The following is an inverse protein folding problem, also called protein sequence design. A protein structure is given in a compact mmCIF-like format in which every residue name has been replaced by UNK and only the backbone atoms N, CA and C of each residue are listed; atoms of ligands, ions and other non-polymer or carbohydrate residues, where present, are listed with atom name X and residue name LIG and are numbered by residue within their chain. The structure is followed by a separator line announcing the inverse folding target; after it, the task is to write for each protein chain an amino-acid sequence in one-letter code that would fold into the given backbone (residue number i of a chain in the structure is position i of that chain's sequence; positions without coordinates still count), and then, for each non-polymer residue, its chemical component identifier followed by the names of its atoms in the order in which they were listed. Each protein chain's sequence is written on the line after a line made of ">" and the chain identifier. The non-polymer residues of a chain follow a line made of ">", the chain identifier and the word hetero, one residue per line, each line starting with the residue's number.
data_IF_232462443957
#
_entry.id   IF_232462443957
#
_cell.length_a   1.000
_cell.length_b   1.000
_cell.length_c   1.000
_cell.angle_alpha   90.00
_cell.angle_beta   90.00
_cell.angle_gamma   90.00
#
_symmetry.space_group_name_H-M   'P 1'
#
loop_
_entity.id
_entity.type
_entity.pdbx_description
1 polymer ?
#
# COMPACT_ATOMS: atom_id res chain seq x y z
N UNK A 1 -3.18 21.96 6.91
CA UNK A 1 -5.04 22.31 5.59
C UNK A 1 -3.95 22.21 4.35
N UNK A 2 -4.15 20.88 3.65
CA UNK A 2 -4.35 20.61 2.04
C UNK A 2 -5.28 19.91 1.86
N UNK A 3 -6.01 20.14 1.54
CA UNK A 3 -7.14 18.88 1.36
C UNK A 3 -7.12 18.30 -0.07
N UNK A 4 -6.29 17.10 -0.47
CA UNK A 4 -5.73 17.11 -1.64
C UNK A 4 -7.31 15.98 -1.70
N UNK A 5 -8.55 15.96 -2.18
CA UNK A 5 -9.36 14.75 -2.44
C UNK A 5 -8.51 14.97 -4.57
N UNK A 6 -7.72 13.74 -4.81
CA UNK A 6 -7.56 13.78 -5.93
C UNK A 6 -8.14 12.69 -6.12
N UNK A 7 -9.51 12.55 -7.25
CA UNK A 7 -10.09 11.86 -7.74
C UNK A 7 -9.60 10.87 -8.16
N UNK A 8 -9.78 9.67 -8.15
CA UNK A 8 -9.48 8.65 -8.90
C UNK A 8 -9.51 9.32 -10.64
N UNK A 9 -8.14 9.00 -11.31
CA UNK A 9 -7.87 9.43 -12.74
C UNK A 9 -8.90 7.95 -13.42
N UNK A 10 -8.78 8.75 -14.81
CA UNK A 10 -9.75 7.68 -15.83
C UNK A 10 -8.35 6.18 -16.16
N UNK A 11 -7.44 6.57 -15.89
CA UNK A 11 -5.99 5.97 -15.98
C UNK A 11 -6.57 4.52 -15.17
N UNK A 12 -6.48 4.99 -13.42
CA UNK A 12 -6.51 4.34 -12.55
C UNK A 12 -7.96 3.57 -12.62
N UNK A 13 -8.72 4.05 -13.77
CA UNK A 13 -10.26 3.69 -13.30
C UNK A 13 -10.27 2.11 -14.50
N UNK A 14 -9.59 2.59 -15.22
CA UNK A 14 -9.34 1.52 -16.48
C UNK A 14 -8.00 0.40 -16.04
N UNK A 15 -7.63 0.76 -15.14
CA UNK A 15 -6.47 -0.08 -14.59
C UNK A 15 -6.74 -1.28 -13.74
N UNK A 16 -8.04 -0.51 -13.00
CA UNK A 16 -8.92 -1.69 -12.20
C UNK A 16 -9.89 -2.63 -12.96
N UNK A 17 -10.34 -2.33 -14.48
CA UNK A 17 -11.45 -2.77 -14.63
C UNK A 17 -10.49 -3.93 -15.52
N UNK A 18 -9.39 -3.78 -15.58
CA UNK A 18 -8.30 -5.02 -16.55
C UNK A 18 -7.95 -5.76 -15.40
N UNK A 19 -8.67 -5.96 -13.87
CA UNK A 19 -8.01 -6.95 -12.84
C UNK A 19 -8.85 -8.27 -12.72
N UNK A 20 -7.79 -9.02 -13.06
CA UNK A 20 -8.20 -10.69 -13.01
C UNK A 20 -8.85 -11.06 -11.70
N UNK A 21 -9.25 -9.34 -10.70
CA UNK A 21 -9.70 -9.86 -9.41
C UNK A 21 -10.84 -8.86 -8.76
N UNK A 22 -11.92 -9.87 -8.32
CA UNK A 22 -12.91 -9.08 -7.57
C UNK A 22 -12.37 -7.58 -7.08
N UNK A 23 -13.38 -6.94 -6.98
CA UNK A 23 -12.99 -5.45 -6.55
C UNK A 23 -13.98 -5.25 -5.87
N UNK A 24 -13.94 -4.98 -4.74
CA UNK A 24 -14.33 -4.45 -2.93
C UNK A 24 -14.23 -3.37 -3.34
N UNK A 25 -15.49 -2.30 -3.26
CA UNK A 25 -15.27 -1.00 -2.51
C UNK A 25 -16.33 -0.74 -1.34
N UNK A 26 -15.71 0.06 -0.88
CA UNK A 26 -16.19 0.21 0.94
C UNK A 26 -16.45 2.05 1.02
N UNK A 27 -17.48 2.46 1.51
CA UNK A 27 -17.54 3.87 1.71
C UNK A 27 -17.56 3.70 3.30
N UNK A 28 -16.27 3.72 4.07
CA UNK A 28 -16.30 4.23 5.33
C UNK A 28 -15.67 5.34 6.22
N UNK A 29 -15.94 5.65 7.34
CA UNK A 29 -16.13 6.56 7.96
C UNK A 29 -14.60 7.13 8.79
N UNK A 30 -14.45 8.10 9.07
CA UNK A 30 -12.76 8.33 9.55
C UNK A 30 -12.30 7.21 10.45
N UNK A 31 -11.04 7.41 10.41
CA UNK A 31 -10.27 6.12 11.26
C UNK A 31 -10.39 4.81 11.40
N UNK A 32 -11.20 4.37 9.98
CA UNK A 32 -11.18 2.96 9.65
C UNK A 32 -9.87 2.38 8.72
N UNK A 33 -8.98 3.50 9.07
CA UNK A 33 -7.44 3.28 8.06
C UNK A 33 -7.16 2.43 9.33
N UNK A 34 -7.29 2.37 10.38
CA UNK A 34 -6.24 1.59 11.60
C UNK A 34 -6.06 0.12 11.30
N UNK A 35 -7.05 -0.79 11.51
CA UNK A 35 -7.53 -2.01 11.34
C UNK A 35 -6.10 -2.38 9.84
N UNK A 36 -5.97 -1.84 9.00
CA UNK A 36 -5.42 -2.44 7.26
C UNK A 36 -4.29 -1.94 7.91
N UNK A 37 -3.51 -1.26 8.46
CA UNK A 37 -2.29 -0.76 9.20
C UNK A 37 -1.70 -2.30 9.27
N UNK A 38 -2.29 -3.30 9.95
CA UNK A 38 -1.85 -4.83 9.86
C UNK A 38 -1.29 -5.16 8.50
N UNK A 39 -2.28 -5.11 7.92
CA UNK A 39 -2.12 -5.60 6.11
C UNK A 39 -1.11 -5.33 5.38
N UNK A 40 -0.98 -3.49 5.44
CA UNK A 40 0.31 -3.15 4.67
C UNK A 40 1.51 -3.56 5.46
N UNK A 41 1.60 -3.99 7.27
CA UNK A 41 2.95 -4.05 7.35
C UNK A 41 3.73 -5.53 6.51
N UNK A 42 2.09 -6.88 6.32
CA UNK A 42 2.40 -7.94 5.88
C UNK A 42 2.88 -8.24 4.49
N UNK A 43 2.57 -6.60 4.07
CA UNK A 43 2.86 -6.31 2.58
C UNK A 43 1.35 -6.44 1.77
N UNK A 44 1.11 -5.09 1.12
CA UNK A 44 -0.07 -5.83 0.37
C UNK A 44 0.24 -5.58 -1.49
N UNK A 45 -0.64 -5.90 -2.32
CA UNK A 45 -0.57 -5.44 -4.22
C UNK A 45 -0.66 -4.11 -4.27
N UNK A 46 0.05 -3.20 -5.12
CA UNK A 46 -0.20 -2.20 -5.41
C UNK A 46 -0.17 -1.80 -7.23
N UNK A 47 -0.74 -2.08 -7.90
CA UNK A 47 -0.20 -1.62 -9.33
C UNK A 47 -0.08 -0.20 -9.77
N UNK A 48 1.23 -0.17 -10.51
CA UNK A 48 1.39 1.04 -11.02
C UNK A 48 2.77 1.12 -11.84
N UNK A 49 3.56 2.19 -12.52
CA UNK A 49 3.75 2.41 -13.68
C UNK A 49 5.26 1.37 -13.27
N UNK A 50 5.71 0.64 -14.05
CA UNK A 50 7.26 0.02 -13.75
C UNK A 50 8.33 0.72 -14.83
N UNK A 51 9.39 0.19 -14.35
CA UNK A 51 10.36 0.65 -15.40
C UNK A 51 11.23 1.93 -15.12
N UNK A 52 10.49 2.74 -14.21
CA UNK A 52 10.72 3.64 -13.28
C UNK A 52 11.58 3.98 -12.01
N UNK A 53 11.63 5.26 -11.95
CA UNK A 53 12.86 4.95 -10.40
C UNK A 53 11.79 4.60 -9.69
N UNK A 54 12.39 4.30 -8.07
CA UNK A 54 11.23 4.30 -6.82
C UNK A 54 11.14 5.58 -6.41
N UNK A 55 11.94 6.25 -6.89
CA UNK A 55 11.14 8.03 -6.14
C UNK A 55 9.85 8.08 -7.10
N UNK A 56 10.25 8.38 -8.35
CA UNK A 56 9.09 8.48 -9.11
C UNK A 56 8.07 7.87 -9.50
N UNK A 57 8.36 6.39 -8.68
CA UNK A 57 6.56 5.73 -8.69
C UNK A 57 6.11 6.06 -7.27
N UNK A 58 7.36 6.22 -6.17
CA UNK A 58 6.15 6.73 -4.62
C UNK A 58 5.35 8.62 -5.45
N UNK A 59 6.19 9.35 -6.02
CA UNK A 59 6.05 10.52 -5.93
C UNK A 59 4.61 10.47 -6.82
N UNK A 60 4.69 10.22 -8.47
CA UNK A 60 3.74 9.51 -8.84
C UNK A 60 2.71 9.11 -9.18
N UNK A 61 3.03 7.89 -9.09
CA UNK A 61 1.99 6.86 -9.03
C UNK A 61 0.99 6.92 -7.60
N UNK A 62 1.96 6.57 -6.90
CA UNK A 62 1.68 6.71 -5.21
C UNK A 62 1.16 7.92 -4.68
N UNK A 63 0.94 8.90 -5.43
CA UNK A 63 0.82 10.61 -5.03
C UNK A 63 1.60 11.01 -3.82
N UNK A 64 2.42 10.47 -3.15
CA UNK A 64 3.49 10.91 -1.95
C UNK A 64 3.82 12.27 -2.36
N UNK A 65 3.98 13.03 -1.32
CA UNK A 65 4.27 15.02 -1.83
C UNK A 65 5.66 14.46 -1.72
N UNK A 66 6.50 14.58 -2.73
CA UNK A 66 8.10 14.22 -2.73
C UNK A 66 8.78 15.07 -1.33
N UNK A 67 8.56 16.43 -0.92
CA UNK A 67 8.78 16.89 0.55
C UNK A 67 9.05 15.71 1.49
N UNK A 68 7.73 15.19 1.44
CA UNK A 68 7.36 13.97 2.61
C UNK A 68 8.16 13.11 2.48
N UNK A 69 8.74 12.76 0.90
CA UNK A 69 9.73 11.52 0.89
C UNK A 69 11.04 11.65 1.35
N UNK A 70 11.31 12.75 0.75
CA UNK A 70 12.92 13.47 1.48
C UNK A 70 12.65 14.10 3.21
N UNK A 71 11.57 14.10 3.78
CA UNK A 71 12.30 14.60 5.20
C UNK A 71 11.69 13.46 6.31
N UNK A 72 10.18 12.56 5.46
CA UNK A 72 9.85 11.68 6.29
C UNK A 72 9.93 10.04 6.39
N UNK A 73 10.08 9.67 5.01
CA UNK A 73 10.79 8.27 4.56
C UNK A 73 12.13 8.35 4.76
N UNK A 74 12.55 7.50 5.50
CA UNK A 74 14.27 7.64 6.29
C UNK A 74 14.44 5.84 5.82
N UNK A 75 13.76 4.67 5.69
CA UNK A 75 13.45 3.36 5.91
C UNK A 75 13.08 2.95 4.62
N UNK A 76 14.23 2.65 3.06
CA UNK A 76 13.70 2.54 2.20
C UNK A 76 14.12 1.01 2.30
N UNK A 77 13.35 0.08 1.63
CA UNK A 77 13.90 -1.13 1.37
C UNK A 77 13.10 -1.67 -0.01
N UNK A 78 14.21 -3.02 -0.82
CA UNK A 78 13.99 -3.40 -2.14
C UNK A 78 14.55 -4.52 -1.77
N UNK A 79 13.03 -5.47 -2.57
CA UNK A 79 13.47 -6.85 -2.07
C UNK A 79 13.76 -7.42 -1.12
N UNK A 80 13.37 -6.57 0.34
CA UNK A 80 14.56 -6.76 1.58
C UNK A 80 15.93 -6.22 1.59
N UNK A 81 16.51 -5.61 0.59
CA UNK A 81 17.93 -4.88 0.78
C UNK A 81 17.51 -3.38 0.94
N UNK A 82 18.42 -2.35 1.36
CA UNK A 82 18.48 -1.59 2.57
C UNK A 82 18.59 -0.45 0.91
N UNK A 83 18.24 0.44 0.77
CA UNK A 83 18.36 1.46 -0.56
C UNK A 83 18.48 2.98 -0.40
N UNK A 84 19.73 3.45 -0.25
CA UNK A 84 20.25 4.97 0.06
C UNK A 84 20.23 5.86 -1.42
N UNK A 85 20.32 5.38 -2.43
CA UNK A 85 19.86 5.80 -3.43
C UNK A 85 18.46 5.26 -3.86
N UNK A 86 17.63 6.10 -4.13
CA UNK A 86 15.66 5.74 -4.85
C UNK A 86 15.96 6.47 -6.03
N UNK A 87 16.60 6.99 -6.11
CA UNK A 87 16.75 7.93 -7.97
C UNK A 87 16.95 6.30 -9.11
N UNK A 88 18.39 6.07 -8.36
CA UNK A 88 18.67 5.07 -9.88
C UNK A 88 18.30 3.95 -9.65
N UNK A 89 17.27 2.80 -8.49
CA UNK A 89 16.75 1.67 -8.83
C UNK A 89 15.06 2.01 -9.46
N UNK A 90 15.06 1.03 -10.58
CA UNK A 90 13.84 0.59 -11.23
C UNK A 90 12.93 0.01 -10.65
N UNK A 91 11.69 0.31 -10.69
CA UNK A 91 10.85 -1.17 -10.26
C UNK A 91 10.28 -2.27 -10.74
N UNK A 92 10.41 -3.19 -10.80
CA UNK A 92 9.83 -4.14 -11.55
C UNK A 92 8.57 -5.42 -11.16
N UNK A 93 8.02 -5.62 -12.06
CA UNK A 93 7.19 -6.46 -11.51
C UNK A 93 7.55 -7.26 -10.65
N UNK A 94 6.76 -7.99 -9.53
CA UNK A 94 6.61 -8.82 -8.01
C UNK A 94 7.44 -8.31 -7.26
N UNK A 95 8.39 -7.15 -7.32
CA UNK A 95 9.43 -7.33 -6.50
C UNK A 95 8.82 -6.66 -5.08
N UNK A 96 9.27 -6.01 -3.64
CA UNK A 96 8.55 -5.88 -2.69
C UNK A 96 9.13 -4.37 -2.29
N UNK A 97 8.55 -3.22 -2.36
CA UNK A 97 9.16 -2.28 -1.97
C UNK A 97 8.51 -1.96 -0.08
N UNK A 98 9.61 -1.74 0.54
CA UNK A 98 9.23 -1.04 1.93
C UNK A 98 9.22 0.02 2.71
N UNK A 99 8.48 0.97 3.22
CA UNK A 99 8.91 2.51 3.10
C UNK A 99 8.42 2.14 4.97
N UNK A 100 9.16 2.78 5.57
CA UNK A 100 8.99 3.87 6.78
C UNK A 100 9.88 4.35 7.18
N UNK A 101 9.04 5.58 8.70
CA UNK A 101 9.94 6.65 8.71
C UNK A 101 11.00 6.62 9.66
N UNK A 102 12.06 5.72 9.98
CA UNK A 102 13.20 5.46 10.28
C UNK A 102 13.02 4.26 11.59
N UNK A 103 13.60 3.38 11.45
CA UNK A 103 13.78 2.74 12.62
C UNK A 103 14.87 3.13 13.73
N UNK A 104 14.29 3.16 15.03
CA UNK A 104 15.15 3.62 16.16
C UNK A 104 16.20 2.45 16.75
N UNK A 105 17.61 2.53 17.09
CA UNK A 105 18.21 1.88 18.14
C UNK A 105 19.21 1.77 16.94
N UNK A 106 20.45 1.07 17.40
CA UNK A 106 22.01 1.05 16.25
C UNK A 106 21.50 0.01 14.95
N UNK A 107 21.01 -1.04 15.12
CA UNK A 107 20.30 -1.66 13.69
C UNK A 107 19.59 -1.05 13.01
N UNK A 108 18.53 -0.11 13.37
CA UNK A 108 17.83 0.62 12.74
C UNK A 108 18.41 2.14 12.00
N UNK A 109 19.30 2.36 13.15
CA UNK A 109 19.97 3.72 12.35
C UNK A 109 20.54 3.48 11.39
N UNK A 110 21.53 1.98 11.46
CA UNK A 110 22.34 1.14 10.25
C UNK A 110 21.25 0.64 9.14
N UNK A 111 20.26 0.83 9.08
CA UNK A 111 19.58 0.51 7.82
C UNK A 111 18.62 1.49 7.29
N UNK A 112 19.03 3.03 8.25
CA UNK A 112 18.20 3.92 7.38
C UNK A 112 18.99 4.29 6.29
N UNK A 113 18.25 4.77 4.92
CA UNK A 113 18.64 5.71 3.98
C UNK A 113 19.64 6.77 4.09
N UNK A 114 20.38 7.18 3.38
CA UNK A 114 21.78 8.40 4.02
C UNK A 114 22.14 8.27 5.72
N UNK A 115 22.35 6.91 6.02
CA UNK A 115 22.87 6.85 7.74
C UNK A 115 24.05 7.11 7.73
N UNK A 116 24.94 7.83 8.67
CA UNK A 116 26.06 8.04 8.39
C UNK A 116 26.97 6.22 8.54
N UNK A 117 26.52 5.67 9.03
CA UNK A 117 26.41 4.22 9.22
C UNK A 117 26.58 2.87 8.13
N UNK A 118 25.94 3.65 7.46
CA UNK A 118 25.57 2.74 6.24
C UNK A 118 26.45 1.64 5.47
N UNK A 119 27.94 2.37 5.98
CA UNK A 119 28.82 0.88 5.79
C UNK A 119 29.03 -0.19 6.76
N UNK A 120 28.33 -0.16 7.31
CA UNK A 120 27.97 -1.35 8.06
C UNK A 120 27.66 -2.19 7.95
N UNK A 121 26.39 -2.09 6.80
CA UNK A 121 25.18 -2.90 5.73
C UNK A 121 25.93 -3.48 4.43
N UNK A 122 26.98 -2.77 4.01
CA UNK A 122 27.45 -3.40 2.64
C UNK A 122 26.93 -4.65 1.83
N UNK A 123 27.07 -5.48 2.78
CA UNK A 123 26.93 -6.95 2.24
C UNK A 123 25.52 -7.19 1.79
N UNK A 124 24.21 -6.49 2.56
CA UNK A 124 22.62 -7.01 2.21
C UNK A 124 22.22 -5.60 1.28
N UNK A 125 22.77 -4.79 1.13
CA UNK A 125 22.61 -3.53 0.72
C UNK A 125 22.46 -3.87 -0.84
N UNK A 126 21.55 -3.28 -1.53
CA UNK A 126 21.00 -3.43 -2.83
C UNK A 126 22.68 -3.60 -3.88
N UNK A 127 22.13 -4.56 -4.88
CA UNK A 127 23.81 -4.63 -5.78
C UNK A 127 23.23 -4.64 -7.03
N UNK A 128 22.82 -3.84 -7.72
CA UNK A 128 21.68 -3.56 -9.36
C UNK A 128 20.47 -4.29 -9.12
N UNK A 129 20.35 -4.34 -10.22
CA UNK A 129 18.77 -4.87 -10.75
C UNK A 129 18.66 -5.77 -11.29
N UNK A 130 17.87 -6.61 -10.45
CA UNK A 130 17.28 -8.10 -11.13
C UNK A 130 16.45 -8.14 -12.66
N UNK A 131 15.56 -7.38 -13.03
CA UNK A 131 15.05 -7.04 -14.07
C UNK A 131 15.12 -5.99 -14.94
N UNK A 132 14.73 -6.95 -15.92
CA UNK A 132 14.53 -5.86 -17.20
C UNK A 132 12.94 -5.83 -17.58
N UNK A 133 12.57 -5.05 -16.81
CA UNK A 133 11.10 -4.62 -17.09
C UNK A 133 10.83 -3.04 -17.82
N UNK A 134 10.11 -3.04 -19.03
CA UNK A 134 10.05 -2.11 -20.03
C UNK A 134 9.68 -0.79 -19.21
N UNK A 135 10.12 0.26 -19.51
CA UNK A 135 9.84 1.27 -18.83
C UNK A 135 8.52 1.66 -19.27
N UNK A 136 7.37 2.23 -18.30
CA UNK A 136 6.29 2.42 -18.82
C UNK A 136 5.33 1.47 -18.83
N UNK A 137 5.57 0.07 -18.80
CA UNK A 137 4.83 -1.11 -18.93
C UNK A 137 3.96 -0.81 -17.23
N UNK A 138 2.93 -1.14 -17.33
CA UNK A 138 2.05 -1.54 -15.83
C UNK A 138 2.22 -3.09 -15.05
N UNK A 139 1.99 -2.81 -13.61
CA UNK A 139 2.35 -4.00 -13.23
C UNK A 139 2.33 -3.95 -11.73
N UNK A 140 1.95 -5.19 -10.68
CA UNK A 140 2.23 -5.30 -9.67
C UNK A 140 3.20 -5.29 -8.60
N UNK A 141 3.60 -4.68 -7.82
CA UNK A 141 4.77 -4.64 -6.55
C UNK A 141 3.30 -5.07 -5.46
N UNK A 142 4.15 -5.50 -4.32
CA UNK A 142 4.11 -5.58 -2.92
C UNK A 142 4.75 -4.14 -2.60
N UNK A 143 3.63 -3.62 -1.87
CA UNK A 143 4.16 -2.57 -1.04
C UNK A 143 3.76 -2.93 0.47
N UNK A 144 5.32 -2.47 1.21
CA UNK A 144 5.10 -2.54 2.70
C UNK A 144 5.08 -1.27 3.81
N UNK A 145 4.03 -0.80 4.68
CA UNK A 145 4.36 0.38 5.40
C UNK A 145 4.78 0.21 6.68
N UNK A 146 5.49 0.96 7.06
CA UNK A 146 5.44 0.27 8.47
C UNK A 146 5.92 2.14 9.64
N UNK A 147 5.83 1.71 10.95
CA UNK A 147 5.68 3.03 12.15
C UNK A 147 4.57 3.98 11.70
N UNK A 148 4.89 5.95 12.14
CA UNK A 148 3.84 6.26 11.36
C UNK A 148 3.80 6.66 9.63
N UNK A 149 4.90 6.23 8.61
CA UNK A 149 4.81 5.96 7.35
C UNK A 149 3.21 4.68 7.26
N UNK A 150 2.67 4.08 7.83
CA UNK A 150 1.66 3.58 7.54
C UNK A 150 0.37 4.40 8.32
N UNK A 151 0.60 4.89 8.88
CA UNK A 151 0.27 6.06 9.41
C UNK A 151 -0.40 6.98 8.55
N UNK A 152 0.47 7.59 7.47
CA UNK A 152 0.18 8.76 6.97
C UNK A 152 -0.51 8.25 5.27
N UNK A 153 -0.14 6.53 4.70
CA UNK A 153 -0.21 6.71 3.79
C UNK A 153 -1.06 5.35 3.65
N UNK A 154 -1.75 4.82 4.42
CA UNK A 154 -2.93 3.51 4.42
C UNK A 154 -4.12 4.18 3.89
N UNK A 155 -4.53 5.14 4.30
CA UNK A 155 -5.77 5.85 3.85
C UNK A 155 -5.68 6.20 2.49
N UNK A 156 -4.66 7.05 1.65
CA UNK A 156 -4.29 7.08 0.42
C UNK A 156 -3.97 5.91 -0.54
N UNK A 157 -3.63 4.95 0.13
CA UNK A 157 -3.32 3.63 -0.74
C UNK A 157 -4.92 3.02 -0.85
N UNK A 158 -5.48 2.72 -0.02
CA UNK A 158 -6.74 2.54 0.12
C UNK A 158 -7.61 2.81 -0.95
N UNK A 159 -7.37 4.53 -0.81
CA UNK A 159 -8.51 5.37 -2.01
C UNK A 159 -7.92 4.76 -3.21
N UNK A 160 -7.02 4.58 -3.43
CA UNK A 160 -6.28 4.03 -4.73
C UNK A 160 -6.41 2.45 -5.19
N UNK A 161 -6.67 1.55 -4.32
CA UNK A 161 -7.18 0.31 -4.24
C UNK A 161 -5.55 -0.48 -4.26
N UNK A 162 -6.04 -1.16 -2.99
CA UNK A 162 -4.50 -2.63 -2.54
C UNK A 162 -5.41 -3.70 -2.90
N UNK A 163 -4.47 -4.46 -3.41
CA UNK A 163 -4.40 -6.40 -3.27
C UNK A 163 -4.02 -6.59 -2.49
N UNK A 164 -5.27 -7.73 -2.09
CA UNK A 164 -4.81 -8.13 -0.40
C UNK A 164 -5.72 -9.55 -0.92
N UNK A 165 -5.10 -10.69 0.12
CA UNK A 165 -5.91 -11.71 0.28
C UNK A 165 -7.50 -12.29 0.86
N UNK A 166 -8.37 -12.84 0.24
CA UNK A 166 -9.77 -12.46 0.52
C UNK A 166 -9.96 -12.86 1.82
N UNK A 167 -9.04 -13.67 2.41
CA UNK A 167 -9.24 -14.25 3.54
C UNK A 167 -8.44 -13.33 4.95
N UNK A 168 -7.23 -13.02 4.32
CA UNK A 168 -7.19 -11.98 4.89
C UNK A 168 -7.77 -10.74 5.56
N UNK A 169 -8.36 -9.94 4.83
CA UNK A 169 -9.80 -8.98 4.21
C UNK A 169 -10.78 -9.57 4.94
N UNK A 170 -11.20 -10.72 5.19
CA UNK A 170 -12.67 -11.18 5.49
C UNK A 170 -12.21 -10.94 7.18
N UNK A 171 -10.48 -11.60 7.56
CA UNK A 171 -10.55 -11.68 8.98
C UNK A 171 -10.70 -10.66 9.78
N UNK A 172 -10.05 -9.22 9.06
CA UNK A 172 -9.76 -7.81 9.44
C UNK A 172 -10.96 -7.52 9.63
N UNK A 173 -12.05 -7.81 8.51
CA UNK A 173 -13.40 -7.20 8.82
C UNK A 173 -14.59 -7.76 9.84
N UNK A 174 -14.02 -9.05 9.82
CA UNK A 174 -14.59 -10.09 11.37
C UNK A 174 -14.17 -9.41 12.45
N UNK A 175 -12.95 -8.88 12.22
CA UNK A 175 -12.43 -8.30 14.05
C UNK A 175 -13.05 -6.81 13.91
N UNK A 176 -13.24 -6.04 12.87
CA UNK A 176 -13.87 -4.88 13.18
C UNK A 176 -15.27 -4.85 13.59
N UNK A 177 -15.93 -5.72 13.34
CA UNK A 177 -17.30 -6.45 13.13
C UNK A 177 -17.75 -6.66 15.56
N UNK A 178 -16.73 -7.43 15.91
CA UNK A 178 -16.84 -7.73 16.99
C UNK A 178 -16.27 -6.78 17.94
N UNK A 179 -15.59 -5.71 17.34
CA UNK A 179 -15.56 -3.97 18.10
C UNK A 179 -16.49 -3.56 18.72
N UNK A 180 -16.50 -2.31 19.40
CA UNK A 180 -17.59 -1.47 19.26
C UNK A 180 -16.71 0.18 18.83
N UNK A 181 -17.55 0.77 17.98
CA UNK A 181 -18.96 0.79 17.91
C UNK A 181 -19.73 -0.30 16.49
N UNK A 182 -18.48 -1.55 15.97
CA UNK A 182 -18.40 -2.25 15.40
C UNK A 182 -18.63 -2.00 13.75
N UNK A 183 -18.38 -3.07 13.34
CA UNK A 183 -18.28 -2.62 11.61
C UNK A 183 -19.26 -2.20 10.72
N UNK A 184 -20.73 -2.24 10.84
CA UNK A 184 -21.35 -1.55 10.43
C UNK A 184 -21.64 0.06 11.24
N UNK A 185 -20.71 0.64 12.00
CA UNK A 185 -20.99 1.80 12.34
C UNK A 185 -19.90 2.58 11.08
N UNK A 186 -18.44 1.69 10.84
CA UNK A 186 -17.68 2.58 10.13
C UNK A 186 -17.77 2.01 8.91
N UNK A 187 -18.31 1.32 8.22
CA UNK A 187 -18.32 1.32 7.22
C UNK A 187 -20.28 1.31 6.83
N UNK A 188 -20.24 2.40 5.73
CA UNK A 188 -21.41 2.79 5.89
C UNK A 188 -22.43 2.64 4.19
N UNK A 189 -22.03 1.70 3.22
CA UNK A 189 -22.00 1.23 1.74
C UNK A 189 -20.75 0.49 1.41
N UNK A 190 -21.25 -0.55 1.08
CA UNK A 190 -19.97 -1.89 0.45
C UNK A 190 -20.56 -2.27 -0.69
N UNK A 191 -19.56 -2.71 -1.71
CA UNK A 191 -20.15 -3.02 -3.19
C UNK A 191 -19.01 -4.02 -3.35
N UNK A 192 -19.44 -5.06 -3.84
CA UNK A 192 -18.50 -6.25 -4.74
C UNK A 192 -18.60 -6.19 -5.94
N UNK A 193 -17.86 -5.74 -7.01
CA UNK A 193 -18.20 -5.74 -8.46
C UNK A 193 -19.45 -4.97 -8.96
N UNK A 194 -19.57 -4.01 -8.11
CA UNK A 194 -20.96 -3.61 -8.53
C UNK A 194 -21.94 -3.87 -7.86
N UNK A 195 -22.10 -4.87 -7.33
CA UNK A 195 -23.31 -5.49 -6.07
C UNK A 195 -23.06 -5.08 -5.19
N UNK A 196 -24.21 -4.45 -4.37
CA UNK A 196 -24.11 -3.80 -3.35
C UNK A 196 -24.54 -5.07 -2.44
N UNK A 197 -23.48 -4.93 -1.18
CA UNK A 197 -23.45 -6.10 -0.22
C UNK A 197 -23.66 -5.07 1.23
N UNK A 198 -24.50 -5.98 2.41
CA UNK A 198 -24.61 -5.22 3.75
C UNK A 198 -23.30 -5.57 4.39
N UNK A 199 -23.10 -4.08 5.35
CA UNK A 199 -21.47 -4.36 5.60
C UNK A 199 -21.66 -5.44 6.75
N UNK A 200 -22.27 -6.23 7.38
CA UNK A 200 -22.80 -7.39 8.59
C UNK A 200 -22.21 -8.96 7.22
N UNK A 201 -22.32 -8.80 6.19
CA UNK A 201 -21.91 -10.07 5.18
C UNK A 201 -20.64 -10.45 4.41
N UNK A 202 -20.16 -9.15 4.63
CA UNK A 202 -19.03 -9.05 4.21
C UNK A 202 -18.13 -9.47 4.62
N UNK A 203 -17.73 -10.43 5.82
CA UNK A 203 -16.48 -11.04 6.21
C UNK A 203 -16.73 -12.62 5.65
N UNK A 204 -18.74 -12.98 5.73
CA UNK A 204 -18.84 -14.42 4.85
C UNK A 204 -18.61 -14.71 3.58
N UNK A 205 -18.78 -13.09 3.21
CA UNK A 205 -19.23 -13.04 1.15
C UNK A 205 -17.46 -13.11 0.75
N UNK A 206 -16.52 -12.61 1.59
CA UNK A 206 -15.24 -12.30 1.71
C UNK A 206 -14.55 -13.85 2.12
N UNK A 207 -14.53 -14.86 2.80
CA UNK A 207 -14.54 -15.81 3.08
C UNK A 207 -14.71 -16.70 1.87
N UNK A 208 -16.19 -16.39 1.07
CA UNK A 208 -15.97 -17.44 -0.08
C UNK A 208 -15.57 -17.60 -1.21
N UNK A 209 -14.83 -16.24 -1.27
CA UNK A 209 -13.86 -15.41 -2.62
C UNK A 209 -12.39 -16.09 -3.10
N UNK A 210 -12.27 -17.59 -3.92
CA UNK A 210 -11.35 -17.86 -4.03
C UNK A 210 -9.87 -16.60 -4.12
N UNK A 211 -8.70 -16.92 -3.37
CA UNK A 211 -7.50 -16.05 -3.91
C UNK A 211 -7.97 -14.54 -3.41
N UNK A 212 -7.39 -13.08 -4.45
CA UNK A 212 -7.03 -12.15 -3.91
C UNK A 212 -8.51 -11.52 -4.74
N UNK A 213 -8.65 -10.47 -3.66
CA UNK A 213 -9.38 -9.28 -3.93
C UNK A 213 -8.46 -8.13 -4.12
N UNK A 214 -9.02 -6.79 -4.72
CA UNK A 214 -9.28 -6.00 -4.77
C UNK A 214 -9.75 -4.53 -3.86
N UNK A 215 -9.34 -3.96 -2.82
CA UNK A 215 -9.71 -2.99 -1.77
C UNK A 215 -9.77 -1.84 -2.33
N UNK A 216 -10.64 -1.10 -2.63
CA UNK A 216 -10.82 0.04 -2.31
C UNK A 216 -11.75 0.98 -1.43
N UNK A 217 -11.25 2.45 -0.83
CA UNK A 217 -11.84 2.70 0.44
C UNK A 217 -12.30 4.25 0.07
N UNK A 218 -13.82 4.51 -0.08
CA UNK A 218 -13.99 5.75 -0.52
C UNK A 218 -14.29 6.64 0.88
N UNK A 219 -13.47 7.57 1.81
CA UNK A 219 -13.34 8.27 3.40
C UNK A 219 -14.40 8.87 3.35
N UNK A 220 -15.77 8.93 3.87
CA UNK A 220 -16.49 10.17 4.22
C UNK A 220 -15.56 10.83 5.47
N UNK A 221 -15.31 11.86 4.86
CA UNK A 221 -15.53 13.02 6.08
C UNK A 221 -16.56 13.87 6.76
#
# INVERSE_FOLDING_TARGET
>A
MVNQKRGITQKERELMRDSNFPLLTLRAGQNFDRPWRALFRRGVGIRLTLGCSVRQSICTDLGVDPEYVDQRIRSVFLDNSPLDDIDTPKLSEGQTLSLGGGMPGLVGITLNRASPFCHFRGEIGWKGDKGCTAEGSEGEITLKLFNFVAEDLVEPMLARGAIMQAVDVAALLHECALEKPGLVHLVHHAELDGREIAPADLPSVLESLPGRVMVQVAWQK
#
